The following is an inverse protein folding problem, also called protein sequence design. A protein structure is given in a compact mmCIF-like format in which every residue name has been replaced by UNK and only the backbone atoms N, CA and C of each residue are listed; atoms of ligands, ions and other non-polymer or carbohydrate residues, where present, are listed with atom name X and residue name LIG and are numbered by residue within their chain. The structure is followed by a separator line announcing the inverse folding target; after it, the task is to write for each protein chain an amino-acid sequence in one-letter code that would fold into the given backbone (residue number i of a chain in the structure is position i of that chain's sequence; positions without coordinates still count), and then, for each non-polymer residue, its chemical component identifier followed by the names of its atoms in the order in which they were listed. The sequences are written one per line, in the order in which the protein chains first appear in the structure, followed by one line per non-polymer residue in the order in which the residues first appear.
data_IF_779925180470
#
_entry.id   IF_779925180470
#
_cell.length_a   1.000
_cell.length_b   1.000
_cell.length_c   1.000
_cell.angle_alpha   90.00
_cell.angle_beta   90.00
_cell.angle_gamma   90.00
#
_symmetry.space_group_name_H-M   'P 1'
#
loop_
_entity.id
_entity.type
_entity.pdbx_description
1 polymer ?
#
# COMPACT_ATOMS: atom_id res chain seq x y z
N UNK A 1 -12.10 4.43 -15.92
CA UNK A 1 -10.55 3.97 -16.66
C UNK A 1 -10.45 2.38 -15.69
N UNK A 2 -9.64 1.62 -16.04
CA UNK A 2 -9.60 -0.36 -16.10
C UNK A 2 -8.66 -0.45 -15.39
N UNK A 3 -8.38 -1.68 -14.90
CA UNK A 3 -7.13 -1.82 -14.31
C UNK A 3 -5.69 -2.30 -14.97
N UNK A 4 -6.18 -2.63 -16.11
CA UNK A 4 -5.35 -2.51 -17.02
C UNK A 4 -4.69 -0.95 -17.81
N UNK A 5 -5.39 -0.05 -17.76
CA UNK A 5 -5.45 0.99 -18.13
C UNK A 5 -3.96 1.62 -17.19
N UNK A 6 -4.30 1.42 -15.66
CA UNK A 6 -3.47 1.73 -14.54
C UNK A 6 -2.25 0.91 -14.69
N UNK A 7 -2.06 -0.15 -14.90
CA UNK A 7 -0.94 -1.00 -14.93
C UNK A 7 -0.08 -0.63 -16.16
N UNK A 8 -0.45 0.04 -17.20
CA UNK A 8 0.29 0.52 -18.26
C UNK A 8 0.77 1.92 -17.83
N UNK A 9 0.37 2.78 -17.47
CA UNK A 9 0.68 4.28 -16.37
C UNK A 9 1.81 3.45 -15.41
N UNK A 10 1.37 2.68 -14.79
CA UNK A 10 2.74 2.18 -13.45
C UNK A 10 3.79 1.67 -14.28
N UNK A 11 4.05 1.13 -15.51
CA UNK A 11 4.97 0.78 -15.95
C UNK A 11 5.58 1.51 -17.08
N UNK A 12 4.91 2.47 -17.33
CA UNK A 12 5.33 3.25 -18.67
C UNK A 12 6.35 4.64 -18.21
N UNK A 13 5.92 4.99 -16.57
CA UNK A 13 6.37 5.93 -16.29
C UNK A 13 7.00 6.18 -14.99
N UNK A 14 7.55 4.94 -15.13
CA UNK A 14 8.27 4.73 -13.53
C UNK A 14 7.83 4.88 -12.41
N UNK A 15 6.25 5.16 -12.20
CA UNK A 15 5.49 5.22 -11.03
C UNK A 15 5.53 3.99 -10.20
N UNK A 16 5.73 4.33 -8.86
CA UNK A 16 5.35 3.29 -7.76
C UNK A 16 4.26 2.58 -7.52
N UNK A 17 3.20 3.83 -7.53
CA UNK A 17 1.75 3.86 -6.95
C UNK A 17 1.11 4.24 -8.03
N UNK A 18 -0.61 4.01 -8.83
CA UNK A 18 -1.15 4.33 -9.53
C UNK A 18 -2.41 4.30 -8.60
N UNK A 19 -3.39 5.29 -8.58
CA UNK A 19 -4.86 5.20 -8.03
C UNK A 19 -5.69 5.54 -8.87
N UNK A 20 -6.67 5.11 -8.83
CA UNK A 20 -8.02 5.08 -9.53
C UNK A 20 -9.14 5.86 -8.97
N UNK A 21 -9.28 7.13 -8.33
CA UNK A 21 -10.11 7.18 -7.31
C UNK A 21 -11.86 7.63 -7.85
N UNK A 22 -12.82 6.75 -7.76
CA UNK A 22 -14.26 7.12 -7.82
C UNK A 22 -14.48 7.50 -9.05
N UNK A 23 -13.70 6.85 -10.41
CA UNK A 23 -14.21 7.35 -11.85
C UNK A 23 -14.05 8.84 -12.31
N UNK A 24 -13.38 9.42 -11.24
CA UNK A 24 -12.83 10.74 -11.07
C UNK A 24 -11.68 11.51 -11.24
N UNK A 25 -10.53 10.69 -10.85
CA UNK A 25 -9.15 11.09 -11.12
C UNK A 25 -8.20 9.49 -11.02
N UNK A 26 -7.03 10.63 -11.29
CA UNK A 26 -5.85 9.08 -11.50
C UNK A 26 -4.91 10.01 -10.76
N UNK A 27 -4.33 9.33 -9.60
CA UNK A 27 -3.40 10.26 -8.36
C UNK A 27 -2.02 9.03 -8.99
N UNK A 28 -1.05 9.84 -9.10
CA UNK A 28 0.14 8.92 -9.17
C UNK A 28 1.38 9.34 -8.75
N UNK A 29 2.43 8.18 -7.86
CA UNK A 29 3.00 8.96 -7.16
C UNK A 29 4.44 8.24 -7.35
N UNK A 30 5.95 8.36 -6.92
CA UNK A 30 7.18 7.88 -7.40
C UNK A 30 8.05 7.73 -6.10
N UNK A 31 6.55 8.34 -4.97
CA UNK A 31 7.33 7.69 -3.62
C UNK A 31 7.33 6.02 -2.86
N UNK A 32 8.09 5.72 -2.21
CA UNK A 32 7.87 4.18 -1.95
C UNK A 32 7.75 3.63 -0.27
N UNK A 33 7.44 2.59 -0.17
CA UNK A 33 6.61 1.69 0.92
C UNK A 33 4.99 2.67 0.92
N UNK A 34 4.99 3.02 1.75
CA UNK A 34 3.20 3.01 2.82
C UNK A 34 3.14 4.56 2.18
N UNK A 35 4.40 5.54 1.88
CA UNK A 35 4.38 7.03 1.71
C UNK A 35 2.90 7.46 1.15
N UNK A 36 2.72 7.20 -0.17
CA UNK A 36 1.47 8.04 -0.59
C UNK A 36 0.21 7.68 -0.57
N UNK A 37 0.12 5.69 0.68
CA UNK A 37 -0.86 5.77 0.99
C UNK A 37 -1.49 6.61 2.28
N UNK A 38 -0.45 7.06 3.12
CA UNK A 38 -0.18 7.80 4.15
C UNK A 38 -0.39 9.02 4.39
N UNK A 39 -0.05 9.89 3.11
CA UNK A 39 0.06 11.32 2.27
C UNK A 39 -1.94 11.52 2.50
N UNK A 40 -2.07 10.80 1.45
CA UNK A 40 -3.55 10.49 0.93
C UNK A 40 -4.77 10.08 2.25
N UNK A 41 -4.38 9.02 3.21
CA UNK A 41 -5.65 8.95 4.28
C UNK A 41 -5.45 9.67 5.43
N UNK A 42 -3.66 10.60 5.83
CA UNK A 42 -3.86 11.76 6.67
C UNK A 42 -4.75 13.21 5.86
N UNK A 43 -4.72 13.04 4.42
CA UNK A 43 -5.50 14.09 3.75
C UNK A 43 -6.79 13.99 4.03
N UNK A 44 -7.13 12.81 3.87
CA UNK A 44 -9.08 12.39 3.50
C UNK A 44 -8.71 11.03 3.34
N UNK A 45 -9.33 10.23 4.63
CA UNK A 45 -9.68 8.83 4.01
C UNK A 45 -10.44 8.55 3.06
N UNK A 46 -11.33 9.32 2.63
CA UNK A 46 -12.34 9.72 1.57
C UNK A 46 -11.28 9.39 -0.25
N UNK A 47 -10.34 9.58 -0.08
CA UNK A 47 -9.73 9.68 -1.28
C UNK A 47 -9.09 8.20 -2.07
N UNK A 48 -9.53 7.40 -1.08
CA UNK A 48 -8.69 6.32 -1.50
C UNK A 48 -10.50 4.89 -1.36
N UNK A 49 -11.38 5.35 -1.01
CA UNK A 49 -12.71 4.97 -0.98
C UNK A 49 -13.35 4.27 -2.08
N UNK A 50 -13.70 3.41 -2.45
CA UNK A 50 -13.67 2.49 -3.68
C UNK A 50 -12.96 2.90 -4.92
N UNK A 51 -11.41 2.75 -4.46
CA UNK A 51 -10.43 3.07 -5.54
C UNK A 51 -10.00 1.73 -5.80
N UNK A 52 -9.45 1.78 -7.21
CA UNK A 52 -8.42 1.04 -7.91
C UNK A 52 -6.68 0.95 -7.52
N UNK A 53 -6.33 0.40 -6.57
CA UNK A 53 -4.68 0.27 -6.65
C UNK A 53 -3.66 -0.38 -7.38
N UNK A 54 -2.94 0.10 -8.02
CA UNK A 54 -2.13 -0.59 -8.75
C UNK A 54 -0.28 -0.22 -8.20
N UNK A 55 -0.04 -0.92 -7.32
CA UNK A 55 1.08 -0.88 -6.67
C UNK A 55 2.08 -1.59 -7.04
N UNK A 56 3.42 -1.24 -7.24
CA UNK A 56 4.71 -2.16 -7.28
C UNK A 56 4.86 -3.38 -6.67
N UNK A 57 4.78 -2.84 -5.43
CA UNK A 57 4.85 -4.25 -4.27
C UNK A 57 3.99 -3.84 -2.88
N UNK A 58 3.48 -5.24 -2.59
CA UNK A 58 2.12 -4.89 -1.56
C UNK A 58 2.94 -5.74 -0.35
N UNK A 59 3.26 -5.10 0.65
CA UNK A 59 3.09 -5.89 1.81
C UNK A 59 2.43 -5.87 2.99
N UNK A 60 1.89 -6.50 4.23
CA UNK A 60 1.22 -6.55 4.85
C UNK A 60 0.42 -5.56 5.30
N UNK A 61 1.24 -3.97 5.76
CA UNK A 61 1.38 -3.33 5.97
C UNK A 61 0.77 -2.32 5.11
N UNK A 62 0.42 -2.08 4.31
CA UNK A 62 0.55 -1.52 2.43
C UNK A 62 -1.66 -2.03 2.65
N UNK A 63 -1.20 -2.95 2.91
CA UNK A 63 -2.62 -4.23 2.64
C UNK A 63 -3.33 -3.55 3.72
N UNK A 64 -3.29 -3.62 4.56
CA UNK A 64 -3.63 -3.29 6.18
C UNK A 64 -4.56 -1.97 5.77
N UNK A 65 -3.65 -0.95 4.76
CA UNK A 65 -3.93 0.76 5.03
C UNK A 65 -5.37 0.60 4.05
N UNK A 66 -4.45 0.11 2.95
CA UNK A 66 -5.83 -0.12 1.86
C UNK A 66 -6.75 -0.76 2.24
N UNK A 67 -7.06 -1.79 3.08
CA UNK A 67 -8.87 -2.06 3.78
C UNK A 67 -8.93 -0.85 4.35
N UNK A 68 -7.84 -0.71 5.72
CA UNK A 68 -8.49 0.57 6.31
C UNK A 68 -9.24 1.87 5.39
N UNK A 69 -9.09 2.04 4.51
CA UNK A 69 -9.28 2.91 3.32
C UNK A 69 -10.65 2.75 2.78
N UNK A 70 -10.80 1.44 2.60
CA UNK A 70 -12.42 1.05 1.97
C UNK A 70 -11.60 0.70 0.67
N UNK A 71 -10.37 0.84 -0.07
CA UNK A 71 -9.84 0.26 -1.15
C UNK A 71 -11.24 -1.21 -2.11
N UNK A 72 -10.82 -0.82 -2.93
CA UNK A 72 -11.99 -1.59 -4.04
C UNK A 72 -11.43 -2.95 -4.89
N UNK A 73 -10.66 -2.60 -5.05
CA UNK A 73 -9.62 -3.27 -6.23
C UNK A 73 -8.27 -3.22 -6.00
N UNK A 74 -7.60 -4.32 -6.39
CA UNK A 74 -5.75 -3.88 -6.20
C UNK A 74 -5.46 -5.00 -7.34
N UNK A 75 -4.29 -3.89 -7.51
CA UNK A 75 -3.37 -5.36 -8.62
C UNK A 75 -1.45 -5.16 -8.26
N UNK A 76 -1.07 -5.72 -7.69
CA UNK A 76 0.67 -5.54 -7.82
C UNK A 76 1.42 -6.69 -8.61
N UNK A 77 2.48 -6.50 -9.45
CA UNK A 77 3.22 -7.43 -10.00
C UNK A 77 3.93 -8.48 -8.55
N UNK A 78 4.52 -8.09 -7.10
CA UNK A 78 4.78 -8.53 -5.90
C UNK A 78 3.78 -8.05 -4.71
N UNK A 79 3.50 -9.40 -4.24
CA UNK A 79 2.66 -9.54 -3.23
C UNK A 79 3.50 -10.21 -2.05
N UNK A 80 3.46 -9.99 -0.61
CA UNK A 80 3.33 -10.70 0.57
C UNK A 80 2.30 -11.89 0.52
N UNK A 81 2.62 -12.72 1.70
CA UNK A 81 1.62 -14.24 1.70
C UNK A 81 0.60 -13.22 2.86
N UNK A 82 1.43 -12.59 3.73
CA UNK A 82 0.60 -11.97 4.82
C UNK A 82 -0.82 -10.80 4.27
N UNK A 83 -0.37 -9.71 2.49
CA UNK A 83 -0.95 -9.41 2.45
C UNK A 83 -2.20 -9.80 1.52
N UNK A 84 -1.70 -10.88 1.21
CA UNK A 84 -2.88 -11.97 0.53
C UNK A 84 -3.75 -12.45 1.54
N UNK A 85 -3.69 -12.62 2.27
CA UNK A 85 -4.49 -13.00 3.85
C UNK A 85 -5.21 -11.75 4.11
N UNK A 86 -4.53 -10.68 4.28
CA UNK A 86 -5.40 -9.29 4.69
C UNK A 86 -6.33 -8.86 3.69
N UNK A 87 -6.05 -8.89 2.50
CA UNK A 87 -7.08 -8.80 1.62
C UNK A 87 -7.92 -9.97 0.98
N UNK A 88 -7.82 -11.39 1.49
CA UNK A 88 -8.95 -12.21 1.92
C UNK A 88 -9.44 -12.04 2.86
N UNK A 89 -9.23 -11.61 4.12
CA UNK A 89 -10.01 -11.39 5.31
C UNK A 89 -11.09 -10.47 4.74
N UNK A 90 -10.79 -9.32 4.00
CA UNK A 90 -11.46 -8.39 3.89
C UNK A 90 -12.37 -8.05 2.93
N UNK A 91 -12.24 -9.00 1.72
CA UNK A 91 -12.92 -8.83 0.40
C UNK A 91 -12.74 -8.05 -0.22
N UNK A 92 -11.48 -7.96 -0.16
CA UNK A 92 -10.86 -7.05 -1.31
C UNK A 92 -10.45 -7.52 -2.84
N UNK A 93 -10.72 -7.27 -3.92
CA UNK A 93 -10.24 -7.94 -5.31
C UNK A 93 -9.22 -7.79 -5.60
N UNK A 94 -8.40 -9.00 -5.27
CA UNK A 94 -7.16 -8.75 -5.75
C UNK A 94 -6.67 -9.48 -7.36
N UNK A 95 -5.56 -9.09 -7.73
CA UNK A 95 -4.68 -9.69 -8.74
C UNK A 95 -3.31 -9.75 -8.54
N UNK A 96 -2.71 -10.42 -8.34
CA UNK A 96 -0.82 -10.33 -8.50
C UNK A 96 -0.30 -11.29 -9.36
N UNK A 97 1.54 -11.06 -9.90
CA UNK A 97 1.43 -11.65 -10.73
C UNK A 97 3.12 -12.66 -9.93
N UNK A 98 3.26 -12.02 -8.82
CA UNK A 98 4.27 -13.22 -7.71
C UNK A 98 3.82 -13.08 -6.34
N UNK A 99 3.79 -14.42 -5.59
CA UNK A 99 3.78 -13.89 -4.26
C UNK A 99 4.77 -14.56 -3.46
N UNK A 100 5.64 -13.53 -2.41
CA UNK A 100 6.48 -13.76 -1.62
C UNK A 100 5.86 -14.43 -0.20
N UNK A 101 6.74 -14.90 0.75
CA UNK A 101 6.71 -15.15 1.88
C UNK A 101 6.83 -13.76 2.68
N UNK A 102 7.48 -12.97 2.88
CA UNK A 102 7.56 -11.49 3.21
C UNK A 102 8.17 -10.65 2.39
N UNK A 103 8.11 -9.18 2.71
CA UNK A 103 8.86 -8.02 2.00
C UNK A 103 9.93 -7.87 2.64
N UNK A 104 11.10 -8.10 1.79
CA UNK A 104 12.57 -7.63 2.02
C UNK A 104 12.45 -6.22 1.97
N UNK A 105 13.71 -5.58 2.98
CA UNK A 105 13.98 -3.83 2.88
C UNK A 105 15.06 -3.75 1.89
N UNK A 106 14.95 -2.38 1.34
CA UNK A 106 15.96 -2.38 -0.18
C UNK A 106 17.49 -2.47 0.37
N UNK A 107 17.92 -2.54 1.36
CA UNK A 107 19.45 -3.26 1.32
C UNK A 107 19.65 -4.34 1.37
N UNK A 108 18.23 -5.55 1.33
CA UNK A 108 18.69 -6.95 1.02
C UNK A 108 18.89 -7.76 2.41
N UNK A 109 19.08 -7.09 3.17
CA UNK A 109 19.53 -7.90 4.29
C UNK A 109 18.53 -7.81 5.66
N UNK A 110 17.41 -7.56 5.73
CA UNK A 110 16.39 -8.00 6.77
C UNK A 110 15.10 -7.68 5.75
N UNK A 111 13.95 -7.87 6.98
CA UNK A 111 12.65 -7.58 6.54
C UNK A 111 12.02 -5.62 6.31
N UNK A 112 11.30 -5.82 5.23
CA UNK A 112 10.95 -4.22 5.66
C UNK A 112 10.80 -3.82 6.89
N UNK A 113 10.89 -2.80 7.14
CA UNK A 113 10.29 -1.58 8.77
C UNK A 113 8.83 -1.85 8.91
N UNK A 114 8.43 -1.62 7.57
CA UNK A 114 6.77 -2.05 7.50
C UNK A 114 6.45 -3.04 7.47
N UNK A 115 6.59 -4.32 7.09
CA UNK A 115 6.21 -5.52 7.49
C UNK A 115 6.61 -5.87 8.26
N UNK A 116 7.42 -5.65 9.32
CA UNK A 116 7.88 -6.07 10.46
C UNK A 116 7.12 -4.98 11.76
N UNK A 117 6.70 -4.43 11.11
CA UNK A 117 5.88 -3.67 12.02
C UNK A 117 4.20 -3.71 12.36
N UNK A 118 3.61 -4.33 11.32
CA UNK A 118 2.50 -5.08 11.34
C UNK A 118 2.49 -6.74 10.97
N UNK A 119 3.50 -7.30 11.36
CA UNK A 119 3.63 -8.70 11.76
C UNK A 119 2.42 -9.22 12.51
N UNK A 120 1.91 -8.97 13.78
CA UNK A 120 1.02 -8.97 14.66
C UNK A 120 -0.31 -8.10 14.88
N UNK A 121 -0.53 -7.47 13.29
CA UNK A 121 -1.57 -6.68 13.37
C UNK A 121 -2.62 -7.30 12.55
N UNK A 122 -3.69 -7.74 12.78
CA UNK A 122 -5.12 -7.77 11.87
C UNK A 122 -6.13 -7.14 11.89
N UNK A 123 -6.17 -5.86 12.97
CA UNK A 123 -7.09 -4.47 12.98
C UNK A 123 -6.46 -3.44 12.18
N UNK A 124 -7.15 -3.68 10.93
CA UNK A 124 -6.98 -2.04 10.14
C UNK A 124 -6.16 -0.56 10.54
N UNK A 125 -7.56 -0.32 11.68
CA UNK A 125 -7.40 1.06 12.20
C UNK A 125 -5.87 0.66 13.28
N UNK A 126 -5.77 -0.19 13.60
CA UNK A 126 -4.68 -0.24 14.62
C UNK A 126 -3.27 0.24 14.03
N UNK A 127 -3.52 -0.79 12.51
CA UNK A 127 -2.47 -0.30 11.54
C UNK A 127 -2.00 1.02 11.20
N UNK A 128 -3.26 1.62 10.85
CA UNK A 128 -2.97 2.91 10.66
C UNK A 128 -2.22 4.22 11.73
N UNK A 129 -2.37 3.39 12.68
CA UNK A 129 -2.45 4.73 13.66
C UNK A 129 -0.95 4.09 14.19
N UNK A 130 -0.54 3.11 14.24
CA UNK A 130 1.06 2.52 14.29
C UNK A 130 2.20 2.90 13.07
N UNK A 131 1.37 2.62 11.93
CA UNK A 131 2.22 3.39 11.16
C UNK A 131 2.63 4.71 10.89
N UNK A 132 1.28 5.74 10.86
CA UNK A 132 1.51 6.69 11.31
C UNK A 132 2.60 7.57 12.21
N UNK A 133 2.31 6.59 13.27
CA UNK A 133 3.28 7.32 14.88
C UNK A 133 5.07 6.91 14.60
N UNK A 134 4.98 5.44 13.62
CA UNK A 134 6.17 5.18 13.60
C UNK A 134 6.98 6.42 12.60
N UNK A 135 6.20 6.78 11.05
CA UNK A 135 6.65 7.47 9.94
C UNK A 135 7.07 9.34 11.05
N UNK A 136 6.19 9.54 11.95
CA UNK A 136 6.25 10.46 12.84
C UNK A 136 7.76 10.59 13.44
N UNK A 137 7.94 9.51 14.27
CA UNK A 137 9.29 9.25 14.71
C UNK A 137 10.48 8.99 14.00
N UNK A 138 10.12 8.67 12.35
CA UNK A 138 11.14 8.38 11.79
C UNK A 138 11.56 10.22 11.13
N UNK A 139 10.95 11.14 10.77
CA UNK A 139 11.22 12.13 11.03
C UNK A 139 11.80 13.42 11.74
N UNK A 140 11.33 12.84 12.84
CA UNK A 140 12.14 13.54 14.08
C UNK A 140 13.59 13.43 14.24
N UNK A 141 14.34 12.12 13.74
CA UNK A 141 15.43 11.62 13.86
C UNK A 141 16.26 12.59 12.79
N UNK A 142 16.03 13.25 11.55
CA UNK A 142 16.50 14.86 10.67
C UNK A 142 16.70 15.97 11.51
N UNK A 143 16.49 16.45 12.22
CA UNK A 143 16.51 17.63 12.94
C UNK A 143 17.37 17.77 14.46
N UNK A 144 18.12 16.62 14.37
CA UNK A 144 19.01 16.96 15.58
C UNK A 144 20.52 16.70 15.42
#
# INVERSE_FOLDING_TARGET
MNINDLKEILLNDNHTIVIYKNDASVFVSDDRGVVPLMKLLQEDKSQLLDSIVVDKVIGKAAALLMVFAGVKEVFTPTISSPAVEVFKNHDIKITFDSEVDRIINRKGDGLCPMETLCLDIDNPEEAFFRISRFQEIGNRGIDS
#
